data_IF_080732327865
#
_entry.id   IF_080732327865
#
_cell.length_a   1.000
_cell.length_b   1.000
_cell.length_c   1.000
_cell.angle_alpha   90.00
_cell.angle_beta   90.00
_cell.angle_gamma   90.00
#
_symmetry.space_group_name_H-M   'P 1'
#
loop_
_entity.id
_entity.type
_entity.pdbx_description
1 polymer ?
#
# COMPACT_ATOMS: atom_id res chain seq x y z
N UNK A 1 -8.81 13.30 -0.40
CA UNK A 1 -8.17 12.34 -1.57
C UNK A 1 -9.52 11.32 -1.82
N UNK A 2 -9.65 11.50 -3.50
CA UNK A 2 -10.81 11.07 -4.00
C UNK A 2 -10.33 9.64 -5.08
N UNK A 3 -10.19 8.31 -4.60
CA UNK A 3 -9.96 7.57 -5.25
C UNK A 3 -11.46 6.88 -6.27
N UNK A 4 -12.33 7.62 -6.24
CA UNK A 4 -12.82 7.00 -7.57
C UNK A 4 -12.41 7.81 -9.02
N UNK A 5 -11.18 8.53 -8.83
CA UNK A 5 -11.13 9.44 -9.92
C UNK A 5 -9.42 9.51 -10.14
N UNK A 6 -8.58 8.68 -9.53
CA UNK A 6 -6.83 9.06 -9.56
C UNK A 6 -6.91 7.81 -8.20
N UNK A 7 -5.84 6.92 -8.74
CA UNK A 7 -5.17 5.89 -7.81
C UNK A 7 -4.89 6.46 -6.55
N UNK A 8 -4.39 5.90 -5.17
CA UNK A 8 -3.34 6.13 -4.31
C UNK A 8 -1.82 6.12 -4.67
N UNK A 9 -0.95 6.78 -4.18
CA UNK A 9 0.59 6.67 -4.53
C UNK A 9 0.80 5.05 -4.56
N UNK A 10 1.77 4.94 -5.61
CA UNK A 10 2.32 4.02 -5.67
C UNK A 10 2.41 3.11 -4.19
N UNK A 11 2.98 1.97 -4.26
CA UNK A 11 3.21 1.02 -3.47
C UNK A 11 4.72 1.47 -3.35
N UNK A 12 5.31 1.87 -4.42
CA UNK A 12 7.11 2.06 -3.50
C UNK A 12 7.14 3.59 -3.15
N UNK A 13 6.65 4.25 -3.26
CA UNK A 13 6.59 5.55 -2.54
C UNK A 13 6.48 5.17 -1.19
N UNK A 14 7.87 5.88 -0.31
CA UNK A 14 8.35 6.29 1.22
C UNK A 14 7.79 7.57 2.08
N UNK A 15 7.49 7.24 3.24
CA UNK A 15 7.50 7.89 3.81
C UNK A 15 8.20 7.23 5.52
N UNK A 16 8.95 8.45 6.04
CA UNK A 16 9.88 7.80 6.85
C UNK A 16 10.85 6.60 6.85
N UNK A 17 11.20 6.19 5.48
CA UNK A 17 11.76 4.88 5.30
C UNK A 17 10.66 3.80 4.71
N UNK A 18 9.54 3.60 5.10
CA UNK A 18 8.22 2.78 5.14
C UNK A 18 7.45 2.80 3.39
N UNK A 19 7.73 2.00 2.74
CA UNK A 19 7.03 1.28 1.48
C UNK A 19 5.21 1.22 1.91
N UNK A 20 4.79 1.31 1.17
CA UNK A 20 3.16 1.14 1.52
C UNK A 20 2.40 1.87 2.47
N UNK A 21 3.47 3.18 3.29
CA UNK A 21 2.65 3.79 4.21
C UNK A 21 1.79 5.17 3.53
N UNK A 22 2.44 5.78 2.65
CA UNK A 22 1.53 6.67 1.59
C UNK A 22 0.61 6.73 0.64
N UNK A 23 0.48 5.14 0.18
CA UNK A 23 -0.79 4.32 -0.19
C UNK A 23 -1.73 4.25 0.71
N UNK A 24 -1.26 2.89 1.75
CA UNK A 24 -2.40 3.33 3.05
C UNK A 24 -2.80 4.54 3.85
N UNK A 25 -1.96 5.59 3.69
CA UNK A 25 -2.72 7.14 4.21
C UNK A 25 -3.70 7.90 3.25
N UNK A 26 -3.77 7.39 1.96
CA UNK A 26 -4.39 8.09 0.78
C UNK A 26 -5.29 7.14 0.64
N UNK A 27 -5.46 6.00 1.20
CA UNK A 27 -6.54 4.81 1.31
C UNK A 27 -7.59 4.90 2.49
N UNK A 28 -6.78 5.51 3.49
CA UNK A 28 -7.75 5.79 4.85
C UNK A 28 -8.32 7.16 4.90
N UNK A 29 -7.73 8.23 3.96
CA UNK A 29 -8.20 9.51 4.22
C UNK A 29 -9.54 9.54 3.17
N UNK A 30 -9.14 8.80 1.78
CA UNK A 30 -10.28 8.62 1.14
C UNK A 30 -11.81 7.61 1.89
N UNK A 31 -10.82 6.59 2.44
CA UNK A 31 -12.24 5.81 3.39
C UNK A 31 -13.30 7.06 4.15
N UNK A 32 -12.51 7.88 5.40
CA UNK A 32 -12.78 8.68 5.73
C UNK A 32 -13.71 10.09 5.00
N UNK A 33 -13.52 10.25 3.82
CA UNK A 33 -14.12 10.95 2.92
C UNK A 33 -15.09 10.23 2.14
N UNK A 34 -15.39 9.04 2.33
CA UNK A 34 -16.52 8.32 1.37
C UNK A 34 -16.02 8.23 -0.24
N UNK A 35 -15.01 8.48 -0.25
CA UNK A 35 -14.43 8.06 -1.67
C UNK A 35 -13.26 7.08 -2.08
N UNK A 36 -13.36 6.07 -1.33
CA UNK A 36 -12.51 5.14 -1.32
C UNK A 36 -12.81 4.20 -2.60
N UNK A 37 -13.60 4.39 -3.29
CA UNK A 37 -13.65 3.42 -4.56
C UNK A 37 -13.78 2.26 -4.45
N UNK A 38 -13.33 1.26 -5.09
CA UNK A 38 -12.95 -0.38 -5.46
C UNK A 38 -11.93 -0.55 -4.13
N UNK A 39 -10.96 0.59 -3.74
CA UNK A 39 -10.12 0.50 -2.94
C UNK A 39 -10.50 0.08 -1.72
N UNK A 40 -9.53 -0.89 -0.48
CA UNK A 40 -9.64 -0.74 0.73
C UNK A 40 -8.38 -0.98 1.86
N UNK A 41 -9.59 0.09 3.09
CA UNK A 41 -8.15 0.28 4.21
C UNK A 41 -8.49 -0.90 5.03
N UNK A 42 -6.90 -0.88 5.13
CA UNK A 42 -6.47 -2.39 5.96
C UNK A 42 -6.70 -3.83 5.60
N UNK A 43 -6.65 -3.35 3.98
CA UNK A 43 -6.20 -4.74 3.06
C UNK A 43 -5.11 -5.51 3.53
N UNK A 44 -4.95 -7.13 3.07
CA UNK A 44 -3.64 -7.81 3.58
C UNK A 44 -2.82 -7.05 3.13
N UNK A 45 -2.37 -5.90 2.34
CA UNK A 45 -1.32 -5.60 2.45
C UNK A 45 -1.04 -4.55 3.08
N UNK A 46 -1.79 -3.47 3.44
CA UNK A 46 -1.39 -2.89 4.73
C UNK A 46 -1.41 -2.84 5.76
N UNK A 47 -1.97 -4.52 6.07
CA UNK A 47 -1.74 -5.05 7.37
C UNK A 47 -0.19 -5.81 7.45
N UNK A 48 0.21 -5.72 6.13
CA UNK A 48 2.41 -6.06 6.74
C UNK A 48 2.95 -4.65 7.32
N UNK A 49 2.19 -3.59 6.73
CA UNK A 49 2.54 -2.38 7.42
C UNK A 49 2.39 -2.24 9.42
N UNK A 50 0.97 -2.41 9.51
CA UNK A 50 1.04 -2.48 10.62
C UNK A 50 1.05 -3.54 11.69
N UNK A 51 1.39 -5.00 11.30
CA UNK A 51 2.06 -5.72 12.28
C UNK A 51 3.37 -5.38 12.02
N UNK A 52 4.53 -4.92 11.23
CA UNK A 52 5.48 -4.91 11.09
C UNK A 52 5.68 -3.76 12.00
N UNK A 53 5.12 -2.36 12.21
CA UNK A 53 5.45 -1.17 12.48
C UNK A 53 4.66 -1.56 14.43
N UNK A 54 3.30 -2.56 14.03
CA UNK A 54 2.95 -2.36 15.98
C UNK A 54 2.63 -1.51 16.05
N UNK A 55 1.30 -1.08 14.88
CA UNK A 55 0.27 0.30 15.23
C UNK A 55 -0.99 -0.11 14.87
N UNK A 56 -1.92 0.06 16.08
CA UNK A 56 -3.49 0.11 15.46
C UNK A 56 -4.15 0.69 14.38
N UNK A 57 -4.47 -0.15 13.31
CA UNK A 57 -5.56 0.55 12.38
C UNK A 57 -6.07 1.68 12.37
N UNK A 58 -7.20 1.14 13.48
CA UNK A 58 -8.53 2.15 13.97
C UNK A 58 -7.58 3.26 14.29
N UNK A 59 -6.61 3.02 15.28
CA UNK A 59 -6.20 4.38 15.86
C UNK A 59 -5.18 5.68 15.15
N UNK A 60 -4.65 4.87 14.35
CA UNK A 60 -3.70 5.83 12.93
C UNK A 60 -5.20 6.22 11.98
N UNK A 61 -6.46 5.99 11.98
CA UNK A 61 -7.50 6.39 11.27
C UNK A 61 -8.13 7.53 12.05
N UNK A 62 -8.13 7.41 13.43
CA UNK A 62 -8.52 8.43 14.17
C UNK A 62 -7.48 9.85 14.38
N UNK A 63 -5.97 9.26 14.64
CA UNK A 63 -4.94 10.75 13.97
C UNK A 63 -5.15 11.30 12.47
N UNK A 64 -5.96 10.40 11.13
CA UNK A 64 -6.03 10.71 9.60
C UNK A 64 -7.03 11.91 10.05
N UNK A 65 -8.37 11.40 10.46
CA UNK A 65 -9.10 12.01 10.85
C UNK A 65 -9.06 13.66 11.29
N UNK A 66 -8.64 13.58 11.88
CA UNK A 66 -7.98 15.29 12.61
C UNK A 66 -7.24 15.99 11.53
N UNK A 67 -7.28 15.62 9.81
CA UNK A 67 -6.26 16.33 9.14
C UNK A 67 -5.56 16.51 9.07
N UNK A 68 -4.68 15.72 9.70
CA UNK A 68 -3.09 15.69 10.08
C UNK A 68 -2.59 15.96 8.31
N UNK A 69 -0.86 16.48 8.13
CA UNK A 69 -0.56 15.81 7.31
C UNK A 69 0.61 14.83 7.19
N UNK A 70 1.14 14.05 5.91
CA UNK A 70 2.11 12.73 6.17
C UNK A 70 2.94 12.88 7.41
N UNK A 71 3.60 14.32 7.71
CA UNK A 71 5.01 14.27 8.18
C UNK A 71 4.34 13.96 9.73
N UNK A 72 3.46 15.00 10.56
CA UNK A 72 2.40 14.70 11.57
C UNK A 72 2.08 13.06 11.98
N UNK A 73 1.36 12.39 10.63
CA UNK A 73 0.61 11.33 11.05
C UNK A 73 2.10 10.51 11.08
N UNK A 74 3.30 10.65 10.16
CA UNK A 74 4.69 9.94 10.56
C UNK A 74 4.84 9.63 12.27
N UNK A 75 5.14 11.09 12.63
CA UNK A 75 5.58 11.34 14.14
C UNK A 75 4.98 10.53 14.96
N UNK A 76 3.65 10.45 14.85
CA UNK A 76 2.37 10.29 16.23
C UNK A 76 2.60 8.58 15.99
N UNK A 77 2.91 8.01 14.49
CA UNK A 77 3.17 6.72 14.54
C UNK A 77 4.63 6.25 14.89
N UNK A 78 5.73 6.89 14.99
CA UNK A 78 6.90 6.75 15.22
C UNK A 78 7.02 6.74 17.02
N UNK A 79 6.10 7.57 17.81
CA UNK A 79 5.93 7.96 19.20
C UNK A 79 5.07 6.60 19.96
N UNK A 80 3.67 5.91 19.16
CA UNK A 80 2.33 5.03 19.26
C UNK A 80 2.97 3.82 18.85
N UNK A 81 3.72 3.42 18.06
CA UNK A 81 4.60 2.16 17.17
C UNK A 81 4.85 1.56 18.78
N UNK A 82 4.19 -0.20 18.51
CA UNK A 82 4.89 -1.07 19.41
C UNK A 82 6.20 -1.53 19.36
N UNK A 83 6.26 -1.91 17.77
CA UNK A 83 7.48 -2.63 17.74
C UNK A 83 8.74 -1.60 17.01
N UNK A 84 9.75 -1.34 18.01
CA UNK A 84 10.87 -0.28 17.59
C UNK A 84 11.62 -0.90 16.80
N UNK A 85 12.11 -0.43 15.64
CA UNK A 85 12.91 -0.26 14.45
C UNK A 85 13.78 0.70 14.31
N UNK A 86 15.03 -0.02 14.04
CA UNK A 86 16.37 1.02 13.68
C UNK A 86 15.49 1.42 11.57
N UNK A 87 16.56 2.86 11.64
CA UNK A 87 16.26 2.65 9.82
C UNK A 87 16.77 1.66 9.62
N UNK A 88 17.74 1.41 9.60
CA UNK A 88 18.17 0.02 8.82
C UNK A 88 17.48 -0.94 8.57
N UNK A 89 16.39 -1.27 9.82
CA UNK A 89 15.62 -2.66 9.65
C UNK A 89 14.40 -2.07 8.79
N UNK A 90 13.80 -1.01 9.11
CA UNK A 90 12.81 -0.31 8.37
C UNK A 90 13.23 -0.24 6.92
N UNK A 91 14.79 0.04 6.51
CA UNK A 91 15.29 -0.46 5.36
C UNK A 91 14.86 -1.79 4.44
N UNK A 92 15.48 -2.32 5.44
CA UNK A 92 15.37 -4.00 4.86
C UNK A 92 14.17 -4.43 4.33
N UNK A 93 12.84 -4.33 5.81
CA UNK A 93 11.32 -4.73 5.29
C UNK A 93 11.14 -3.82 4.16
N UNK A 94 11.25 -2.75 3.93
CA UNK A 94 10.97 -1.79 2.70
C UNK A 94 11.40 -2.88 1.50
N UNK A 95 12.65 -2.85 1.46
CA UNK A 95 13.79 -3.41 0.34
C UNK A 95 12.80 -5.11 0.02
N UNK A 96 12.53 -5.93 1.27
CA UNK A 96 11.83 -6.98 0.84
C UNK A 96 10.08 -6.86 0.34
N UNK A 97 9.27 -5.33 1.15
CA UNK A 97 8.34 -5.77 0.38
C UNK A 97 8.41 -5.58 -0.75
N UNK A 98 9.48 -4.17 -1.28
CA UNK A 98 9.45 -3.97 -2.79
C UNK A 98 9.45 -5.21 -3.92
N UNK A 99 10.52 -6.51 -3.86
CA UNK A 99 10.78 -7.51 -3.94
C UNK A 99 9.63 -8.59 -3.78
N UNK A 100 9.03 -8.30 -2.84
CA UNK A 100 8.54 -9.48 -2.50
C UNK A 100 7.39 -10.34 -4.00
N UNK A 101 7.38 -11.92 -3.89
CA UNK A 101 6.45 -12.39 -5.01
C UNK A 101 5.60 -13.04 -4.56
N UNK A 102 4.49 -13.81 -4.73
CA UNK A 102 3.47 -14.18 -4.82
C UNK A 102 4.36 -15.93 -3.73
N UNK A 103 3.54 -15.69 -2.64
CA UNK A 103 4.44 -16.66 -1.59
C UNK A 103 3.70 -18.45 -2.42
N UNK A 104 2.65 -18.68 -2.75
CA UNK A 104 2.11 -20.25 -2.85
C UNK A 104 1.38 -20.06 -4.35
N UNK A 105 0.59 -20.93 -4.61
CA UNK A 105 0.26 -21.05 -5.50
C UNK A 105 -0.75 -20.73 -6.51
N UNK A 106 -1.57 -20.53 -5.06
CA UNK A 106 -2.96 -20.13 -4.80
C UNK A 106 -2.57 -18.34 -5.23
N UNK A 107 -1.70 -17.71 -4.64
CA UNK A 107 -1.34 -16.50 -4.89
C UNK A 107 -1.06 -16.18 -6.22
N UNK A 108 -0.18 -16.97 -6.37
CA UNK A 108 0.36 -16.47 -8.01
C UNK A 108 -0.36 -17.27 -9.16
N UNK A 109 -1.58 -17.84 -8.95
CA UNK A 109 -2.35 -18.11 -10.16
C UNK A 109 -3.33 -16.69 -10.27
N UNK A 110 -3.51 -16.22 -8.96
CA UNK A 110 -4.15 -14.76 -8.45
C UNK A 110 -3.53 -13.73 -9.32
N UNK A 111 -2.15 -13.86 -9.54
CA UNK A 111 -1.51 -12.24 -10.21
C UNK A 111 -1.67 -12.49 -11.44
N UNK A 112 -1.31 -13.79 -11.47
CA UNK A 112 -1.32 -14.04 -13.64
C UNK A 112 -2.77 -14.23 -13.72
N UNK A 113 -3.54 -14.45 -13.35
CA UNK A 113 -5.40 -14.07 -14.17
C UNK A 113 -5.11 -12.47 -13.99
N UNK A 114 -5.15 -11.63 -12.77
CA UNK A 114 -5.28 -10.10 -12.66
C UNK A 114 -4.44 -9.60 -13.84
N UNK A 115 -3.10 -9.85 -14.22
CA UNK A 115 -2.10 -9.65 -14.93
C UNK A 115 -3.00 -9.82 -16.47
N UNK A 116 -3.30 -10.55 -16.39
CA UNK A 116 -3.97 -11.21 -18.19
C UNK A 116 -5.57 -10.37 -17.98
N UNK A 117 -6.20 -10.29 -17.01
CA UNK A 117 -7.47 -9.14 -17.57
C UNK A 117 -7.11 -8.29 -17.47
N UNK A 118 -6.10 -7.42 -17.24
CA UNK A 118 -5.21 -6.60 -17.06
C UNK A 118 -4.89 -6.43 -19.07
N UNK A 119 -4.55 -6.91 -19.47
CA UNK A 119 -4.24 -7.12 -20.61
C UNK A 119 -2.55 -7.26 -21.00
N UNK A 120 -1.69 -8.00 -19.39
CA UNK A 120 -0.73 -7.81 -19.06
C UNK A 120 0.02 -9.71 -19.38
N UNK A 121 -1.06 -10.01 -20.23
CA UNK A 121 -0.32 -11.53 -19.94
C UNK A 121 1.31 -12.03 -20.64
N UNK A 122 1.60 -10.80 -21.40
CA UNK A 122 2.80 -11.24 -22.16
C UNK A 122 3.98 -10.63 -21.57
N UNK A 123 3.79 -9.90 -20.24
CA UNK A 123 4.23 -8.77 -19.68
C UNK A 123 5.30 -9.75 -18.79
N UNK A 124 6.49 -10.07 -19.03
CA UNK A 124 7.49 -10.73 -17.87
C UNK A 124 7.83 -9.37 -16.90
N UNK A 125 7.54 -8.46 -16.91
CA UNK A 125 8.10 -7.41 -16.02
C UNK A 125 7.28 -7.24 -14.85
N UNK A 126 5.67 -8.11 -14.79
CA UNK A 126 5.36 -8.03 -13.64
C UNK A 126 5.22 -9.48 -13.20
N UNK A 127 6.42 -9.25 -12.12
CA UNK A 127 6.74 -10.31 -11.28
C UNK A 127 6.39 -10.77 -9.86
N UNK A 128 6.04 -8.76 -9.07
CA UNK A 128 6.10 -8.81 -7.63
C UNK A 128 4.46 -8.26 -7.28
N UNK A 129 4.46 -8.26 -6.28
CA UNK A 129 3.18 -7.63 -6.14
C UNK A 129 2.75 -6.52 -6.10
N UNK A 130 4.18 -5.49 -5.79
CA UNK A 130 4.09 -4.27 -6.09
C UNK A 130 3.88 -3.54 -7.76
N UNK A 131 4.80 -4.61 -8.46
CA UNK A 131 4.62 -4.20 -10.36
C UNK A 131 2.77 -4.58 -10.37
N UNK A 132 1.92 -5.65 -9.74
CA UNK A 132 1.01 -6.03 -9.73
C UNK A 132 -0.09 -4.73 -9.73
N UNK A 133 0.30 -4.15 -8.38
CA UNK A 133 -0.18 -3.17 -8.08
C UNK A 133 -0.48 -1.63 -8.67
N UNK A 134 1.18 -1.63 -9.15
CA UNK A 134 0.84 -0.23 -10.21
C UNK A 134 0.39 -0.49 -11.87
N UNK A 135 0.33 -1.59 -12.40
CA UNK A 135 0.04 -2.07 -13.49
C UNK A 135 -1.82 -2.03 -13.14
N UNK A 136 -2.37 -2.45 -11.86
CA UNK A 136 -4.11 -2.86 -11.73
C UNK A 136 -4.56 -1.25 -11.56
N UNK A 137 -3.75 -0.42 -10.97
CA UNK A 137 -4.15 0.76 -10.97
C UNK A 137 -4.10 1.90 -11.76
N UNK A 138 -2.51 1.85 -13.05
CA UNK A 138 -2.74 2.11 -14.06
C UNK A 138 -3.98 1.75 -15.16
N UNK A 139 -4.41 0.58 -15.45
CA UNK A 139 -4.94 0.36 -16.11
C UNK A 139 -6.94 0.41 -15.67
N UNK A 140 -7.07 0.60 -14.30
CA UNK A 140 -8.23 1.21 -13.65
C UNK A 140 -8.61 2.34 -14.03
N UNK A 141 -7.67 3.65 -13.98
CA UNK A 141 -7.55 4.48 -14.23
C UNK A 141 -7.16 4.72 -16.13
N UNK A 142 -7.71 3.94 -16.94
CA UNK A 142 -8.03 4.38 -18.35
C UNK A 142 -6.25 3.99 -19.13
N UNK A 143 -5.40 3.79 -18.26
CA UNK A 143 -3.77 3.05 -18.69
C UNK A 143 -4.32 1.77 -19.54
N UNK A 144 -2.89 1.42 -20.29
CA UNK A 144 -3.10 -0.16 -21.02
C UNK A 144 -1.93 -0.98 -20.63
N UNK A 145 -1.90 -1.67 -20.49
CA UNK A 145 -0.93 -2.86 -20.13
C UNK A 145 0.11 -2.63 -21.31
#
# INVERSE_FOLDING_TARGET
MNLTQRPPRSPRVRLGGYVLLPRLLDKCRAEIAGTLGEYHYNCPMDRRFFDFAGVDHEALKTQVAQGLGDGSVLAWILENRTHQHSEWEIAQWSAHRETAVPADNESRSFINEKVAEAGGADREDIGTWFDFLDLDDHVTFGGKA
#
